data_IF_345777686272
#
_entry.id   IF_345777686272
#
_cell.length_a   1.000
_cell.length_b   1.000
_cell.length_c   1.000
_cell.angle_alpha   90.00
_cell.angle_beta   90.00
_cell.angle_gamma   90.00
#
_symmetry.space_group_name_H-M   'P 1'
#
loop_
_entity.id
_entity.type
_entity.pdbx_description
1 polymer ?
#
# COMPACT_ATOMS: atom_id res chain seq x y z
N UNK A 1 -21.05 9.92 -13.14
CA UNK A 1 -22.11 8.71 -12.23
C UNK A 1 -21.25 8.84 -10.66
N UNK A 2 -22.29 9.25 -9.73
CA UNK A 2 -21.35 9.29 -8.37
C UNK A 2 -21.10 8.21 -7.81
N UNK A 3 -20.91 7.44 -8.93
CA UNK A 3 -20.36 5.89 -8.16
C UNK A 3 -18.99 4.96 -8.93
N UNK A 4 -18.03 5.78 -9.73
CA UNK A 4 -17.12 5.56 -10.83
C UNK A 4 -16.31 4.69 -10.21
N UNK A 5 -16.50 3.17 -10.92
CA UNK A 5 -15.86 2.11 -10.56
C UNK A 5 -14.61 1.97 -10.72
N UNK A 6 -13.82 1.30 -9.58
CA UNK A 6 -12.00 1.51 -9.86
C UNK A 6 -12.16 0.27 -10.89
N UNK A 7 -11.40 0.71 -12.26
CA UNK A 7 -10.65 -0.30 -13.17
C UNK A 7 -9.68 -0.82 -13.08
N UNK A 8 -8.38 0.52 -12.26
CA UNK A 8 -7.20 0.16 -12.15
C UNK A 8 -7.01 0.94 -11.22
N UNK A 9 -5.65 0.01 -10.43
CA UNK A 9 -5.10 0.80 -9.43
C UNK A 9 -3.71 0.76 -9.22
N UNK A 10 -2.97 1.85 -8.82
CA UNK A 10 -1.43 1.26 -8.46
C UNK A 10 -1.41 2.41 -6.73
N UNK A 11 -0.54 2.07 -6.17
CA UNK A 11 0.34 2.77 -5.03
C UNK A 11 1.68 2.68 -5.27
N UNK A 12 2.06 3.68 -5.44
CA UNK A 12 3.51 4.04 -5.03
C UNK A 12 3.88 4.49 -3.48
N UNK A 13 5.01 3.79 -2.91
CA UNK A 13 5.34 4.01 -1.68
C UNK A 13 6.86 4.53 -1.64
N UNK A 14 7.32 5.18 -0.52
CA UNK A 14 8.89 5.30 -0.79
C UNK A 14 9.07 5.81 0.97
N UNK A 15 9.62 4.63 1.62
CA UNK A 15 10.13 5.19 3.00
C UNK A 15 11.57 4.38 3.11
N UNK A 16 12.30 4.88 4.46
CA UNK A 16 13.50 4.53 5.25
C UNK A 16 12.99 3.75 6.22
N UNK A 17 13.90 3.02 6.88
CA UNK A 17 13.74 2.19 7.88
C UNK A 17 15.36 2.02 7.74
N UNK A 18 15.62 1.40 9.21
CA UNK A 18 16.74 0.97 9.90
C UNK A 18 16.84 -0.32 9.71
N UNK A 19 15.72 -1.18 9.19
CA UNK A 19 15.67 -2.76 8.67
C UNK A 19 14.02 -3.20 8.36
N UNK A 20 14.13 -2.70 6.94
CA UNK A 20 12.94 -3.22 6.18
C UNK A 20 12.45 -4.15 6.31
N UNK A 21 12.57 -5.54 6.66
CA UNK A 21 12.37 -6.59 7.25
C UNK A 21 10.87 -6.59 7.74
N UNK A 22 11.37 -5.24 8.94
CA UNK A 22 9.96 -5.62 9.89
C UNK A 22 8.54 -5.08 9.37
N UNK A 23 8.71 -4.06 8.12
CA UNK A 23 7.95 -3.30 8.13
C UNK A 23 6.81 -3.95 7.30
N UNK A 24 5.21 -3.82 7.76
CA UNK A 24 4.40 -4.40 6.50
C UNK A 24 3.66 -2.73 5.94
N UNK A 25 3.09 -3.13 4.89
CA UNK A 25 2.77 -1.97 4.14
C UNK A 25 1.51 -2.65 3.38
N UNK A 26 0.26 -2.20 3.39
CA UNK A 26 -0.95 -2.16 2.88
C UNK A 26 -1.73 -1.00 2.82
N UNK A 27 -2.82 -0.96 1.74
CA UNK A 27 -4.24 -0.09 1.86
C UNK A 27 -5.57 -0.54 1.93
N UNK A 28 -6.31 0.46 2.57
CA UNK A 28 -7.02 0.30 3.21
C UNK A 28 -8.77 0.86 2.40
N UNK A 29 -9.42 0.49 1.80
CA UNK A 29 -10.24 1.09 1.16
C UNK A 29 -11.46 1.78 1.91
N UNK A 30 -12.15 2.44 1.46
CA UNK A 30 -13.85 3.15 2.03
C UNK A 30 -14.48 2.25 2.57
N UNK A 31 -14.40 0.80 2.23
CA UNK A 31 -15.17 -0.30 2.64
C UNK A 31 -14.49 -0.93 4.00
N UNK A 32 -13.00 -0.50 4.69
CA UNK A 32 -12.33 -0.88 5.14
C UNK A 32 -12.00 -2.47 5.50
N UNK A 33 -11.95 -2.57 3.68
CA UNK A 33 -11.22 -3.82 3.36
C UNK A 33 -9.63 -3.58 3.07
N UNK A 34 -8.61 -4.57 4.17
CA UNK A 34 -7.27 -4.24 3.63
C UNK A 34 -6.72 -5.36 2.56
N UNK A 35 -5.83 -4.51 1.72
CA UNK A 35 -5.02 -5.03 0.53
C UNK A 35 -3.34 -4.95 1.20
N UNK A 36 -2.87 -6.14 1.59
CA UNK A 36 -1.09 -6.03 1.52
C UNK A 36 -0.53 -5.57 0.11
N UNK A 37 0.41 -4.67 0.22
CA UNK A 37 0.90 -4.50 -0.76
C UNK A 37 2.22 -4.75 -0.44
N UNK A 38 3.00 -5.05 0.47
CA UNK A 38 4.38 -5.41 1.43
C UNK A 38 4.15 -5.95 2.40
N UNK A 39 4.66 -7.48 2.26
CA UNK A 39 5.27 -8.28 3.67
C UNK A 39 6.51 -7.73 3.98
N UNK A 40 7.04 -8.32 5.32
CA UNK A 40 7.71 -8.46 6.08
C UNK A 40 9.39 -8.84 5.13
N UNK A 41 9.51 -9.03 3.67
CA UNK A 41 10.05 -9.72 3.04
C UNK A 41 11.63 -8.84 2.68
N UNK A 42 11.71 -7.48 2.97
CA UNK A 42 12.63 -6.79 2.53
C UNK A 42 13.93 -6.72 3.21
N UNK A 43 14.42 -7.61 3.95
CA UNK A 43 15.44 -7.83 4.88
C UNK A 43 16.13 -6.38 5.46
N UNK A 44 17.11 -6.48 5.43
CA UNK A 44 18.23 -5.65 5.60
C UNK A 44 18.43 -4.32 4.80
N UNK A 45 17.48 -4.45 4.41
CA UNK A 45 17.01 -3.25 3.17
C UNK A 45 16.80 -1.85 4.11
N UNK A 46 17.51 -0.55 3.54
CA UNK A 46 17.16 0.56 4.72
C UNK A 46 16.35 1.22 4.08
N UNK A 47 16.14 1.44 2.48
CA UNK A 47 15.74 2.12 1.24
C UNK A 47 14.39 1.22 0.64
N UNK A 48 13.40 1.96 0.37
CA UNK A 48 12.34 1.02 -0.38
C UNK A 48 11.65 1.98 -1.32
N UNK A 49 11.77 1.96 -2.47
CA UNK A 49 10.61 2.61 -3.61
C UNK A 49 9.92 1.50 -3.80
N UNK A 50 8.42 1.47 -3.62
CA UNK A 50 7.48 0.42 -4.03
C UNK A 50 6.86 0.40 -4.87
N UNK A 51 6.24 0.33 -6.73
CA UNK A 51 5.26 0.33 -6.78
C UNK A 51 4.18 -0.66 -7.19
N UNK A 52 3.01 -0.55 -6.20
CA UNK A 52 2.16 -1.77 -7.01
C UNK A 52 0.95 -1.67 -7.55
N UNK A 53 0.51 -2.73 -8.24
CA UNK A 53 -0.43 -3.03 -8.77
C UNK A 53 -1.33 -4.08 -8.92
N UNK A 54 -2.17 -4.58 -9.88
CA UNK A 54 -2.93 -5.70 -9.62
C UNK A 54 -2.07 -6.90 -10.49
N UNK A 55 -0.98 -6.35 -10.85
CA UNK A 55 0.33 -7.16 -11.37
C UNK A 55 0.98 -7.95 -10.55
N UNK A 56 1.52 -7.03 -9.44
CA UNK A 56 2.28 -7.78 -7.82
C UNK A 56 2.31 -7.73 -6.49
N UNK A 57 1.12 -7.01 -6.52
CA UNK A 57 -0.13 -7.63 -5.58
C UNK A 57 -1.17 -7.24 -5.81
N UNK A 58 -1.73 -9.07 -5.75
CA UNK A 58 -2.53 -9.37 -6.57
C UNK A 58 -4.11 -9.71 -5.59
N UNK A 59 -3.88 -9.13 -3.95
CA UNK A 59 -5.14 -8.74 -3.72
C UNK A 59 -5.47 -7.27 -3.88
N UNK A 60 -4.79 -5.98 -4.52
CA UNK A 60 -5.77 -5.31 -5.24
C UNK A 60 -6.96 -5.53 -6.52
N UNK A 61 -6.65 -6.67 -6.58
CA UNK A 61 -7.63 -7.38 -7.83
C UNK A 61 -9.09 -7.18 -7.13
N UNK A 62 -9.33 -7.16 -5.77
CA UNK A 62 -10.30 -7.25 -4.66
C UNK A 62 -11.04 -5.55 -4.94
N UNK A 63 -10.01 -4.95 -5.37
CA UNK A 63 -10.60 -3.71 -5.12
C UNK A 63 -11.19 -3.19 -6.67
N UNK A 64 -10.68 -4.05 -7.50
CA UNK A 64 -11.37 -3.48 -8.78
C UNK A 64 -13.47 -3.96 -9.10
N UNK A 65 -13.97 -3.14 -9.45
CA UNK A 65 -15.22 -2.93 -9.60
C UNK A 65 -16.15 -2.29 -8.42
N UNK A 66 -15.14 -1.88 -7.32
CA UNK A 66 -15.66 -1.44 -5.98
C UNK A 66 -15.96 0.57 -6.45
N UNK A 67 -16.28 0.61 -5.66
CA UNK A 67 -16.48 2.50 -5.52
C UNK A 67 -14.83 2.77 -5.41
N UNK A 68 -14.34 3.85 -6.22
CA UNK A 68 -13.43 4.95 -5.89
C UNK A 68 -13.55 5.93 -5.19
N UNK A 69 -14.59 6.51 -4.88
CA UNK A 69 -15.26 7.03 -3.71
C UNK A 69 -15.16 6.85 -2.18
N UNK A 70 -14.59 7.85 -1.34
CA UNK A 70 -14.27 8.31 -0.13
C UNK A 70 -12.73 7.93 -0.05
N UNK A 71 -12.49 7.40 1.64
CA UNK A 71 -10.84 7.88 1.80
C UNK A 71 -10.53 6.37 1.78
N UNK A 72 -9.78 6.47 1.25
CA UNK A 72 -8.64 5.76 0.81
C UNK A 72 -7.22 5.76 1.83
N UNK A 73 -6.68 5.30 2.63
CA UNK A 73 -5.62 5.02 3.47
C UNK A 73 -4.49 3.99 3.37
N UNK A 74 -3.13 4.36 3.91
CA UNK A 74 -2.22 3.67 3.52
C UNK A 74 -1.59 3.37 5.02
N UNK A 75 -2.13 2.37 5.30
CA UNK A 75 -0.79 1.81 6.98
C UNK A 75 -0.09 1.38 6.31
N UNK A 76 1.20 1.77 7.55
CA UNK A 76 2.32 1.14 7.61
C UNK A 76 2.34 0.95 8.76
N UNK A 77 2.96 -0.84 8.98
CA UNK A 77 3.46 -1.29 10.64
C UNK A 77 5.06 -1.74 10.55
N UNK A 78 5.59 -0.79 11.63
CA UNK A 78 6.52 -1.95 11.95
C UNK A 78 6.08 -2.39 13.45
N UNK A 79 6.74 -4.18 12.97
CA UNK A 79 6.16 -5.17 14.07
C UNK A 79 7.52 -5.55 14.11
N UNK A 80 8.25 -4.84 14.89
CA UNK A 80 9.44 -5.27 15.33
C UNK A 80 10.11 -3.76 16.27
N UNK A 81 10.26 -4.60 17.83
CA UNK A 81 11.14 -2.58 18.73
C UNK A 81 12.70 -2.80 18.02
N UNK A 82 12.62 -1.92 18.31
CA UNK A 82 13.71 -1.32 18.43
C UNK A 82 14.77 -0.42 17.32
N UNK A 83 13.91 -0.69 15.84
CA UNK A 83 14.58 -0.28 14.63
C UNK A 83 13.10 0.97 14.42
N UNK A 84 13.48 2.14 13.79
CA UNK A 84 12.83 3.06 13.21
C UNK A 84 12.93 3.46 11.77
N UNK A 85 12.18 4.19 11.40
CA UNK A 85 11.87 4.89 10.13
C UNK A 85 10.80 6.31 9.75
N UNK A 86 11.01 6.33 8.66
CA UNK A 86 9.98 7.67 8.20
C UNK A 86 9.82 6.94 6.64
N UNK A 87 8.03 7.11 6.51
CA UNK A 87 7.49 7.14 5.51
C UNK A 87 7.71 8.80 5.01
N UNK A 88 8.39 8.49 3.54
CA UNK A 88 8.92 9.80 3.04
C UNK A 88 7.38 10.22 2.18
N UNK A 89 7.36 9.67 1.16
CA UNK A 89 6.03 9.86 0.48
C UNK A 89 4.99 8.27 -0.31
N UNK A 90 3.90 8.64 0.06
CA UNK A 90 3.25 7.92 -0.93
C UNK A 90 2.12 8.35 -2.10
N UNK A 91 1.69 7.67 -2.91
CA UNK A 91 0.89 7.81 -3.94
C UNK A 91 -0.10 6.82 -4.39
N UNK A 92 -1.29 7.16 -4.31
CA UNK A 92 -2.75 6.61 -4.98
C UNK A 92 -2.80 6.87 -6.28
N UNK A 93 -2.78 6.21 -7.11
CA UNK A 93 -3.85 6.46 -8.81
C UNK A 93 -5.13 5.53 -9.04
N UNK A 94 -6.11 5.95 -9.20
CA UNK A 94 -7.03 4.81 -9.23
C UNK A 94 -7.66 5.60 -10.91
N UNK A 95 -7.60 4.48 -11.71
CA UNK A 95 -8.43 4.53 -12.74
C UNK A 95 -9.62 4.17 -12.91
N UNK A 96 -10.86 5.17 -13.52
CA UNK A 96 -12.33 4.79 -13.06
C UNK A 96 -13.03 4.89 -14.47
#
# INVERSE_FOLDING_TARGET
GENAPVRSIQVTVEIEHSFLGDVEISLISPTNQTFLLQGRTLGRRTSHRGTYSTRNAPLLTRAIGQSAQGRWQLKVTDNAPGDTGTLKSWQLTLGV
#
